data_IF_224524033413
#
_entry.id   IF_224524033413
#
_cell.length_a   1.000
_cell.length_b   1.000
_cell.length_c   1.000
_cell.angle_alpha   90.00
_cell.angle_beta   90.00
_cell.angle_gamma   90.00
#
_symmetry.space_group_name_H-M   'P 1'
#
loop_
_entity.id
_entity.type
_entity.pdbx_description
1 polymer ?
#
# COMPACT_ATOMS: atom_id res chain seq x y z
N UNK A 1 4.12 22.06 42.33
CA UNK A 1 5.07 21.39 42.27
C UNK A 1 4.83 20.53 40.82
N UNK A 2 5.62 20.99 39.71
CA UNK A 2 5.01 19.87 38.72
C UNK A 2 6.34 18.82 39.11
N UNK A 3 5.50 17.73 38.92
CA UNK A 3 6.47 15.92 39.57
C UNK A 3 7.50 15.88 37.76
N UNK A 4 8.46 16.16 38.17
CA UNK A 4 9.60 16.02 36.92
C UNK A 4 9.33 14.65 36.45
N UNK A 5 8.88 13.72 37.31
CA UNK A 5 8.59 12.12 36.92
C UNK A 5 7.70 12.07 36.50
N UNK A 6 6.43 12.78 36.60
CA UNK A 6 5.33 12.90 35.99
C UNK A 6 5.12 13.16 34.27
N UNK A 7 5.88 14.14 34.30
CA UNK A 7 6.22 15.14 33.15
C UNK A 7 6.83 13.96 32.13
N UNK A 8 7.62 13.17 32.47
CA UNK A 8 8.73 12.40 31.69
C UNK A 8 8.02 11.21 31.68
N UNK A 9 7.18 10.49 32.27
CA UNK A 9 5.83 9.73 31.78
C UNK A 9 4.92 10.10 30.65
N UNK A 10 4.80 11.11 30.99
CA UNK A 10 3.75 11.72 29.99
C UNK A 10 4.65 12.04 28.46
N UNK A 11 5.89 12.75 28.88
CA UNK A 11 6.26 12.73 27.18
C UNK A 11 6.79 11.13 26.66
N UNK A 12 7.03 9.90 27.33
CA UNK A 12 6.84 8.85 27.42
C UNK A 12 5.93 8.43 26.17
N UNK A 13 5.07 8.67 27.02
CA UNK A 13 4.07 8.19 26.34
C UNK A 13 3.03 8.51 25.23
N UNK A 14 3.70 10.11 25.06
CA UNK A 14 3.26 10.84 23.77
C UNK A 14 3.84 10.58 22.84
N UNK A 15 5.33 9.78 23.44
CA UNK A 15 6.29 9.25 22.30
C UNK A 15 5.95 7.97 21.83
N UNK A 16 5.45 7.10 22.72
CA UNK A 16 5.13 5.99 22.15
C UNK A 16 3.53 6.11 21.29
N UNK A 17 3.19 6.66 21.49
CA UNK A 17 1.78 7.13 21.23
C UNK A 17 2.21 7.61 19.62
N UNK A 18 2.70 8.44 19.26
CA UNK A 18 3.13 8.79 17.98
C UNK A 18 3.39 7.94 16.90
N UNK A 19 4.71 6.62 17.58
CA UNK A 19 4.90 6.03 16.77
C UNK A 19 4.04 4.91 16.90
N UNK A 20 3.51 4.81 17.04
CA UNK A 20 1.98 4.00 16.84
C UNK A 20 1.44 4.49 15.96
N UNK A 21 0.95 5.34 15.90
CA UNK A 21 -0.03 5.96 15.01
C UNK A 21 0.90 5.90 13.70
N UNK A 22 2.03 6.44 13.59
CA UNK A 22 2.60 5.99 11.83
C UNK A 22 3.14 4.72 11.80
N UNK A 23 2.93 3.68 13.00
CA UNK A 23 2.98 2.31 12.32
C UNK A 23 2.23 1.81 11.73
N UNK A 24 0.92 2.66 12.89
CA UNK A 24 -0.28 2.14 11.86
C UNK A 24 -0.94 2.55 10.55
N UNK A 25 -0.14 3.58 9.92
CA UNK A 25 -0.43 4.27 8.83
C UNK A 25 0.67 3.73 7.73
N UNK A 26 1.85 3.12 8.16
CA UNK A 26 2.57 1.97 7.35
C UNK A 26 1.82 0.61 7.27
N UNK A 27 1.36 -0.01 8.14
CA UNK A 27 0.33 -1.15 8.08
C UNK A 27 -0.55 -0.88 7.18
N UNK A 28 -1.38 0.18 7.24
CA UNK A 28 -2.79 0.26 6.36
C UNK A 28 -2.40 0.43 5.10
N UNK A 29 -1.20 1.32 4.43
CA UNK A 29 -0.71 1.10 3.28
C UNK A 29 -0.36 0.13 2.52
N UNK A 30 0.56 -1.16 3.82
CA UNK A 30 0.60 -2.35 2.99
C UNK A 30 -0.31 -3.09 2.90
N UNK A 31 -1.11 -3.23 3.29
CA UNK A 31 -2.49 -3.78 3.30
C UNK A 31 -3.39 -3.66 2.16
N UNK A 32 -3.31 -2.08 1.60
CA UNK A 32 -3.80 -1.36 0.34
C UNK A 32 -3.18 -1.97 -0.41
N UNK A 33 -1.86 -1.76 -0.01
CA UNK A 33 -0.94 -2.55 -1.43
C UNK A 33 -1.14 -4.09 -1.90
N UNK A 34 -1.06 -4.74 -0.74
CA UNK A 34 -1.19 -5.99 -1.07
C UNK A 34 -2.39 -6.23 -1.69
N UNK A 35 -4.36 -5.67 -1.58
CA UNK A 35 -5.15 -5.58 -1.97
C UNK A 35 -5.16 -5.46 -3.51
N UNK A 36 -4.48 -4.33 -3.66
CA UNK A 36 -4.69 -3.73 -5.19
C UNK A 36 -3.70 -4.69 -6.16
N UNK A 37 -2.72 -5.40 -5.45
CA UNK A 37 -2.00 -6.55 -5.95
C UNK A 37 -2.92 -7.53 -6.49
N UNK A 38 -3.75 -8.17 -5.50
CA UNK A 38 -4.52 -9.11 -5.97
C UNK A 38 -5.52 -9.16 -6.75
N UNK A 39 -6.02 -7.59 -6.31
CA UNK A 39 -7.39 -7.01 -7.99
C UNK A 39 -6.47 -7.29 -8.84
N UNK A 40 -5.25 -6.74 -9.23
CA UNK A 40 -4.51 -6.11 -10.60
C UNK A 40 -4.36 -8.20 -11.09
N UNK A 41 -4.00 -9.14 -10.34
CA UNK A 41 -3.96 -10.29 -10.62
C UNK A 41 -4.92 -10.78 -11.35
N UNK A 42 -5.89 -10.41 -10.51
CA UNK A 42 -7.33 -11.16 -10.96
C UNK A 42 -7.72 -10.10 -12.10
N UNK A 43 -7.67 -8.94 -12.52
CA UNK A 43 -8.03 -8.36 -13.60
C UNK A 43 -6.96 -8.81 -14.76
N UNK A 44 -5.83 -8.89 -14.61
CA UNK A 44 -5.01 -9.58 -15.93
C UNK A 44 -5.49 -11.20 -16.44
N UNK A 45 -6.12 -11.85 -15.48
CA UNK A 45 -6.68 -13.61 -15.32
C UNK A 45 -7.98 -13.18 -16.33
N UNK A 46 -9.01 -12.17 -16.07
CA UNK A 46 -10.00 -11.43 -16.67
C UNK A 46 -9.47 -11.44 -18.31
N UNK A 47 -8.97 -10.45 -18.17
CA UNK A 47 -8.28 -9.86 -19.81
C UNK A 47 -7.75 -11.30 -20.60
N UNK A 48 -6.73 -11.96 -20.10
CA UNK A 48 -6.50 -13.30 -21.08
C UNK A 48 -7.91 -14.37 -21.32
N UNK A 49 -8.59 -14.35 -20.16
CA UNK A 49 -10.07 -15.12 -20.35
C UNK A 49 -10.64 -14.54 -21.72
N UNK A 50 -10.37 -13.00 -21.60
CA UNK A 50 -11.58 -12.48 -22.74
C UNK A 50 -10.90 -12.52 -24.09
N UNK A 51 -9.42 -12.40 -23.94
CA UNK A 51 -8.63 -12.74 -25.21
C UNK A 51 -9.07 -14.21 -25.83
N UNK A 52 -9.03 -14.84 -25.02
CA UNK A 52 -9.03 -16.36 -25.44
C UNK A 52 -10.48 -16.78 -25.82
N UNK A 53 -11.79 -16.00 -25.34
CA UNK A 53 -13.38 -16.05 -25.77
C UNK A 53 -12.96 -15.23 -27.11
N UNK A 54 -12.68 -13.79 -27.36
CA UNK A 54 -12.40 -13.45 -28.43
C UNK A 54 -12.35 -13.85 -29.84
N UNK A 55 -11.26 -14.41 -29.70
CA UNK A 55 -10.23 -15.22 -30.69
C UNK A 55 -11.57 -16.46 -31.47
N UNK A 56 -12.06 -17.20 -30.18
CA UNK A 56 -13.27 -18.47 -30.15
C UNK A 56 -14.38 -17.96 -30.51
N UNK A 57 -15.06 -16.31 -30.60
CA UNK A 57 -16.24 -15.92 -30.65
C UNK A 57 -16.37 -15.77 -32.05
N UNK A 58 -17.92 -15.68 -32.43
CA UNK A 58 -18.46 -15.21 -33.97
C UNK A 58 -18.34 -14.14 -33.70
N UNK A 59 -17.98 -13.35 -35.41
CA UNK A 59 -17.88 -11.78 -35.22
C UNK A 59 -18.57 -10.98 -34.78
N UNK A 60 -19.85 -11.79 -35.05
CA UNK A 60 -21.14 -10.67 -34.16
C UNK A 60 -20.90 -10.31 -32.42
N UNK A 61 -20.11 -11.70 -31.74
CA UNK A 61 -20.49 -11.34 -30.68
C UNK A 61 -18.72 -10.92 -29.85
N UNK A 62 -17.96 -10.69 -30.95
CA UNK A 62 -16.34 -10.15 -30.61
C UNK A 62 -16.52 -8.84 -30.23
N UNK A 63 -17.38 -7.86 -30.80
CA UNK A 63 -17.38 -6.41 -30.71
C UNK A 63 -17.78 -6.26 -29.15
N UNK A 64 -18.64 -6.43 -28.50
CA UNK A 64 -19.13 -6.71 -27.35
C UNK A 64 -17.88 -7.24 -26.04
N UNK A 65 -17.25 -8.42 -27.04
CA UNK A 65 -15.91 -8.69 -26.12
C UNK A 65 -14.85 -7.97 -25.96
N UNK A 66 -14.82 -7.25 -27.04
CA UNK A 66 -13.59 -6.13 -27.41
C UNK A 66 -13.97 -5.08 -26.42
N UNK A 67 -15.12 -4.66 -26.61
CA UNK A 67 -15.44 -3.35 -25.34
C UNK A 67 -15.55 -3.27 -24.20
N UNK A 68 -15.45 -4.95 -23.46
CA UNK A 68 -14.99 -5.45 -22.49
C UNK A 68 -13.96 -5.47 -21.49
N UNK A 69 -12.95 -6.19 -23.12
CA UNK A 69 -11.33 -5.99 -22.78
C UNK A 69 -11.01 -4.67 -22.55
N UNK A 70 -11.48 -3.83 -23.31
CA UNK A 70 -11.01 -2.48 -23.25
C UNK A 70 -11.07 -1.57 -21.65
N UNK A 71 -12.97 -1.66 -21.48
CA UNK A 71 -12.89 -1.86 -19.80
C UNK A 71 -11.87 -2.43 -18.87
N UNK A 72 -11.77 -3.91 -18.84
CA UNK A 72 -10.70 -4.40 -17.83
C UNK A 72 -9.35 -3.47 -18.50
N UNK A 73 -9.11 -3.78 -19.51
CA UNK A 73 -7.58 -3.12 -20.00
C UNK A 73 -6.93 -1.80 -19.29
N UNK A 74 -8.29 -1.01 -19.16
CA UNK A 74 -7.82 0.66 -18.36
C UNK A 74 -8.14 0.30 -17.01
N UNK A 75 -8.89 -0.58 -16.38
CA UNK A 75 -8.84 -0.86 -14.97
C UNK A 75 -7.47 -1.35 -14.48
N UNK A 76 -6.58 -2.23 -15.61
CA UNK A 76 -5.35 -2.76 -15.20
C UNK A 76 -4.49 -1.77 -15.05
N UNK A 77 -4.71 -0.90 -15.71
CA UNK A 77 -3.81 0.40 -15.82
C UNK A 77 -3.82 1.29 -14.67
N UNK A 78 -5.08 1.73 -14.35
CA UNK A 78 -5.58 2.59 -13.36
C UNK A 78 -4.75 1.66 -12.22
N UNK A 79 -5.19 0.37 -11.86
CA UNK A 79 -4.60 -0.13 -10.71
C UNK A 79 -3.18 -0.39 -10.73
N UNK A 80 -2.52 -0.17 -11.86
CA UNK A 80 -1.03 -0.14 -12.06
C UNK A 80 -0.20 1.34 -11.21
N UNK A 81 -0.71 2.56 -11.81
CA UNK A 81 -0.77 3.62 -11.14
C UNK A 81 -1.27 3.34 -9.40
N UNK A 82 -2.27 3.01 -9.31
CA UNK A 82 -2.80 3.20 -7.81
C UNK A 82 -1.83 2.21 -6.99
N UNK A 83 -0.89 1.12 -7.70
CA UNK A 83 -0.03 0.54 -6.68
C UNK A 83 1.62 1.29 -6.98
N UNK A 84 1.67 1.92 -8.17
CA UNK A 84 3.05 3.12 -7.29
C UNK A 84 2.96 3.99 -6.68
N UNK A 85 1.71 4.48 -6.78
CA UNK A 85 1.44 5.61 -5.87
C UNK A 85 0.82 5.38 -4.24
N UNK A 86 0.73 3.91 -4.16
CA UNK A 86 0.66 3.27 -2.98
C UNK A 86 2.00 2.71 -2.28
N UNK A 87 3.30 2.41 -3.32
CA UNK A 87 4.52 2.25 -3.02
C UNK A 87 5.23 3.31 -2.95
N UNK A 88 5.16 4.52 -3.44
CA UNK A 88 5.80 5.78 -3.02
C UNK A 88 4.79 6.28 -1.81
N UNK A 89 3.30 6.36 -1.20
CA UNK A 89 3.02 6.82 0.17
C UNK A 89 3.52 5.41 1.08
N UNK A 90 3.64 3.92 0.67
CA UNK A 90 4.08 3.51 1.96
C UNK A 90 5.74 4.04 2.22
N UNK A 91 6.48 4.26 1.52
CA UNK A 91 7.85 4.57 1.82
C UNK A 91 7.96 6.41 1.99
N UNK A 92 7.37 6.97 2.04
CA UNK A 92 7.24 8.24 2.52
C UNK A 92 6.90 7.78 4.14
N UNK A 93 5.91 7.22 4.22
CA UNK A 93 5.46 6.95 5.74
C UNK A 93 6.34 5.71 6.22
N UNK A 94 7.27 5.61 5.99
CA UNK A 94 8.13 4.61 6.38
C UNK A 94 9.84 5.58 7.08
N UNK A 95 10.03 6.76 5.66
CA UNK A 95 10.80 7.50 6.20
C UNK A 95 10.28 8.77 7.23
N UNK A 96 9.18 9.27 7.10
CA UNK A 96 8.26 10.13 8.52
C UNK A 96 8.39 8.90 9.61
N UNK A 97 8.35 7.74 9.43
CA UNK A 97 8.66 6.71 11.20
C UNK A 97 10.02 6.86 11.34
N UNK A 98 10.80 6.72 10.88
CA UNK A 98 12.34 6.51 11.06
C UNK A 98 12.65 8.31 11.26
N UNK A 99 12.13 9.28 10.27
CA UNK A 99 12.95 10.51 10.59
C UNK A 99 11.77 10.76 12.43
N UNK A 100 10.90 10.62 12.70
CA UNK A 100 10.04 11.08 13.76
C UNK A 100 11.30 10.10 14.66
N UNK A 101 11.34 8.75 14.75
CA UNK A 101 12.00 7.61 15.55
C UNK A 101 13.24 8.53 16.24
N UNK A 102 14.07 8.89 14.85
CA UNK A 102 15.53 9.95 15.34
C UNK A 102 15.33 11.05 16.12
N UNK A 103 14.17 11.75 16.10
CA UNK A 103 13.71 12.80 16.91
C UNK A 103 13.56 12.68 18.18
N UNK A 104 13.28 11.40 18.56
CA UNK A 104 12.91 11.11 19.74
C UNK A 104 14.09 10.25 20.29
N UNK A 105 15.32 10.56 19.90
CA UNK A 105 16.51 9.90 20.44
C UNK A 105 16.44 8.26 19.93
N UNK A 106 15.83 8.04 19.52
CA UNK A 106 15.75 6.09 19.09
C UNK A 106 16.72 5.75 17.69
N UNK A 107 17.57 5.84 17.56
CA UNK A 107 18.02 5.84 16.35
C UNK A 107 18.61 4.67 15.71
N UNK A 108 18.37 3.04 16.29
CA UNK A 108 18.33 1.65 16.45
C UNK A 108 16.94 1.62 15.47
N UNK A 109 17.15 1.45 13.66
CA UNK A 109 16.21 1.06 13.09
C UNK A 109 16.23 0.09 12.58
N UNK A 110 17.04 -0.87 13.19
CA UNK A 110 17.24 -2.21 12.78
C UNK A 110 15.69 -3.14 12.48
N UNK A 111 15.11 -2.77 13.32
CA UNK A 111 13.85 -3.50 13.67
C UNK A 111 12.74 -2.95 12.35
N UNK A 112 12.67 -1.90 12.12
CA UNK A 112 11.93 -1.09 11.02
C UNK A 112 12.80 -1.97 9.60
N UNK A 113 13.82 -1.75 9.02
CA UNK A 113 14.38 -2.66 8.03
C UNK A 113 14.08 -4.09 7.62
N UNK A 114 14.50 -5.20 8.80
CA UNK A 114 13.51 -6.36 9.38
C UNK A 114 12.35 -6.45 9.30
N UNK A 115 11.44 -5.37 9.51
CA UNK A 115 9.80 -6.12 9.45
C UNK A 115 9.35 -5.73 7.84
N UNK A 116 9.83 -4.75 7.43
CA UNK A 116 8.96 -3.81 6.48
C UNK A 116 9.33 -4.19 4.98
N UNK A 117 10.64 -4.55 4.97
CA UNK A 117 11.45 -5.27 3.65
C UNK A 117 11.36 -6.30 3.57
N UNK A 118 10.44 -7.18 3.91
CA UNK A 118 10.32 -8.60 3.66
C UNK A 118 9.26 -8.80 2.60
#
# INVERSE_FOLDING_TARGET
MFDINSLDIEIKQLKADTLSEYGKKVEIAIEMLKKNKRILIRERKISDKLNKKISKSPFFKRNRLKELKQRVDKKIKKLELDIERLKELKAKYINDYKTHREYLGLYDHDFIDKFYHK
#
